data_IF_544308172231
#
_entry.id   IF_544308172231
#
_cell.length_a   1.000
_cell.length_b   1.000
_cell.length_c   1.000
_cell.angle_alpha   90.00
_cell.angle_beta   90.00
_cell.angle_gamma   90.00
#
_symmetry.space_group_name_H-M   'P 1'
#
loop_
_entity.id
_entity.type
_entity.pdbx_description
1 polymer ?
#
# COMPACT_ATOMS: atom_id res chain seq x y z
N UNK A 1 -10.23 15.06 -8.73
CA UNK A 1 -11.16 14.00 -8.31
C UNK A 1 -11.08 14.20 -6.73
N UNK A 2 -12.69 14.60 -6.32
CA UNK A 2 -13.04 14.95 -5.24
C UNK A 2 -13.43 13.63 -4.07
N UNK A 3 -13.06 12.59 -5.03
CA UNK A 3 -13.44 11.46 -3.93
C UNK A 3 -12.69 10.03 -4.54
N UNK A 4 -11.99 9.61 -3.76
CA UNK A 4 -11.28 8.22 -3.88
C UNK A 4 -12.01 7.36 -4.85
N UNK A 5 -13.02 6.74 -4.25
CA UNK A 5 -13.54 5.66 -4.71
C UNK A 5 -14.00 5.95 -6.06
N UNK A 6 -14.35 6.76 -6.75
CA UNK A 6 -14.62 7.25 -7.59
C UNK A 6 -13.14 7.67 -9.18
N UNK A 7 -12.31 8.17 -8.42
CA UNK A 7 -10.75 8.03 -8.66
C UNK A 7 -10.37 6.72 -9.19
N UNK A 8 -10.48 5.78 -7.88
CA UNK A 8 -10.00 4.23 -8.41
C UNK A 8 -10.82 3.53 -9.48
N UNK A 9 -11.70 3.97 -9.76
CA UNK A 9 -12.85 2.83 -10.51
C UNK A 9 -13.00 3.69 -11.90
N UNK A 10 -12.28 5.18 -11.93
CA UNK A 10 -12.23 5.78 -13.58
C UNK A 10 -11.04 5.03 -13.75
N UNK A 11 -9.87 5.56 -12.90
CA UNK A 11 -8.41 4.83 -13.62
C UNK A 11 -8.40 3.04 -13.53
N UNK A 12 -9.34 2.28 -13.05
CA UNK A 12 -9.16 0.89 -13.47
C UNK A 12 -9.93 0.67 -15.09
N UNK A 13 -10.82 1.90 -15.12
CA UNK A 13 -11.75 1.53 -16.43
C UNK A 13 -10.63 2.20 -17.61
N UNK A 14 -10.17 2.97 -17.65
CA UNK A 14 -8.88 3.78 -18.22
C UNK A 14 -7.61 2.67 -18.61
N UNK A 15 -7.32 1.74 -17.47
CA UNK A 15 -6.53 1.14 -17.77
C UNK A 15 -7.22 -0.59 -18.73
N UNK A 16 -8.30 -0.54 -18.21
CA UNK A 16 -8.54 -1.74 -19.40
C UNK A 16 -9.00 -1.41 -20.59
N UNK A 17 -9.52 -0.59 -20.40
CA UNK A 17 -9.65 0.29 -22.19
C UNK A 17 -8.66 0.22 -23.23
N UNK A 18 -7.41 0.88 -22.45
CA UNK A 18 -6.00 0.96 -23.10
C UNK A 18 -5.15 -0.37 -23.10
N UNK A 19 -5.39 -1.45 -22.19
CA UNK A 19 -4.86 -2.38 -22.35
C UNK A 19 -3.74 -2.34 -21.39
N UNK A 20 -3.75 -1.41 -20.48
CA UNK A 20 -2.67 -0.95 -19.08
C UNK A 20 -2.88 -2.24 -17.96
N UNK A 21 -1.50 -2.11 -17.36
CA UNK A 21 -1.98 -2.62 -15.90
C UNK A 21 -2.21 -1.38 -14.99
N UNK A 22 -3.27 -1.71 -14.32
CA UNK A 22 -3.29 -0.89 -13.06
C UNK A 22 -2.96 -0.82 -12.05
N UNK A 23 -2.26 -0.54 -10.96
CA UNK A 23 -1.01 -0.50 -10.15
C UNK A 23 -1.97 0.25 -9.09
N UNK A 24 -2.13 -0.55 -7.96
CA UNK A 24 -3.11 -0.16 -6.66
C UNK A 24 -1.76 0.67 -6.04
N UNK A 25 -2.57 1.80 -5.37
CA UNK A 25 -1.39 2.70 -4.85
C UNK A 25 -1.23 1.78 -3.31
N UNK A 26 -2.51 0.86 -2.68
CA UNK A 26 -2.29 0.27 -1.35
C UNK A 26 -3.03 -0.98 -1.43
N UNK A 27 -3.77 -1.34 -2.16
CA UNK A 27 -4.68 -2.51 -2.42
C UNK A 27 -4.51 -3.09 -3.31
N UNK A 28 -3.24 -4.08 -3.10
CA UNK A 28 -2.73 -4.68 -3.81
C UNK A 28 -1.50 -5.67 -3.30
N UNK A 29 -1.34 -7.02 -3.37
CA UNK A 29 -0.85 -7.80 -2.31
C UNK A 29 0.74 -7.59 -2.57
N UNK A 30 1.52 -7.19 -3.69
CA UNK A 30 2.32 -7.03 -4.04
C UNK A 30 3.09 -5.58 -3.49
N UNK A 31 2.12 -4.70 -3.46
CA UNK A 31 2.42 -3.21 -2.77
C UNK A 31 2.02 -3.33 -1.23
N UNK A 32 1.59 -4.21 -0.74
CA UNK A 32 1.47 -4.53 0.79
C UNK A 32 2.93 -5.07 1.10
N UNK A 33 3.22 -6.05 0.03
CA UNK A 33 4.29 -7.21 0.59
C UNK A 33 5.74 -5.91 0.53
N UNK A 34 5.64 -5.28 -0.50
CA UNK A 34 7.00 -4.09 -0.72
C UNK A 34 6.95 -3.13 1.00
N UNK A 35 5.77 -2.28 1.17
CA UNK A 35 5.89 -2.03 2.32
C UNK A 35 6.32 -2.86 3.81
N UNK A 36 6.26 -4.42 3.65
CA UNK A 36 6.79 -5.37 4.71
C UNK A 36 8.43 -4.93 4.71
N UNK A 37 8.98 -4.82 3.74
CA UNK A 37 10.36 -4.42 4.01
C UNK A 37 10.58 -3.78 4.69
N UNK A 38 10.21 -2.63 5.20
CA UNK A 38 9.94 -1.83 6.00
C UNK A 38 10.20 -2.21 7.59
N UNK A 39 9.41 -3.24 7.51
CA UNK A 39 9.38 -4.25 8.93
C UNK A 39 10.55 -4.93 9.15
N UNK A 40 10.81 -5.82 8.15
CA UNK A 40 12.47 -6.28 8.42
C UNK A 40 13.42 -5.25 8.55
N UNK A 41 13.54 -4.31 8.09
CA UNK A 41 14.41 -2.91 8.69
C UNK A 41 14.67 -2.54 9.21
N UNK A 42 13.00 -2.53 10.27
CA UNK A 42 12.74 -2.28 11.80
C UNK A 42 13.47 -2.92 12.35
N UNK A 43 13.55 -4.33 12.38
CA UNK A 43 13.95 -5.66 13.07
C UNK A 43 14.97 -6.01 13.19
N UNK A 44 15.52 -5.64 12.05
CA UNK A 44 17.07 -5.70 11.63
C UNK A 44 17.87 -4.55 12.90
N UNK A 45 17.46 -3.38 12.79
CA UNK A 45 17.86 -2.40 13.56
C UNK A 45 17.46 -2.09 15.02
N UNK A 46 16.56 -2.63 15.59
CA UNK A 46 15.79 -2.74 16.73
C UNK A 46 14.65 -3.96 17.10
N UNK A 47 15.14 -5.22 17.01
CA UNK A 47 14.58 -6.53 17.14
C UNK A 47 13.60 -6.74 18.53
N UNK A 48 13.57 -5.99 19.17
CA UNK A 48 12.15 -5.81 19.60
C UNK A 48 11.87 -4.70 20.44
N UNK A 49 11.25 -4.05 19.22
CA UNK A 49 10.44 -2.92 19.87
C UNK A 49 9.39 -3.30 20.53
N UNK A 50 9.23 -2.62 21.85
CA UNK A 50 7.26 -2.17 21.94
C UNK A 50 6.74 -1.91 21.72
N UNK A 51 7.03 -0.98 20.95
CA UNK A 51 5.77 -0.24 20.01
C UNK A 51 6.53 0.03 18.84
N UNK A 52 5.56 -0.25 17.36
CA UNK A 52 5.65 0.68 16.15
C UNK A 52 4.62 1.60 15.58
N UNK A 53 4.51 3.11 15.59
CA UNK A 53 3.74 4.00 14.92
C UNK A 53 3.54 4.35 13.54
N UNK A 54 2.56 3.79 12.98
CA UNK A 54 2.72 4.01 11.49
C UNK A 54 1.32 5.13 11.18
N UNK A 55 1.71 6.00 9.99
CA UNK A 55 0.45 6.65 9.59
C UNK A 55 -0.32 5.85 8.73
N UNK A 56 -1.50 6.08 8.65
CA UNK A 56 -2.31 5.64 7.74
C UNK A 56 -3.45 6.24 6.85
N UNK A 57 -3.28 5.79 5.87
CA UNK A 57 -3.76 6.78 4.77
C UNK A 57 -4.91 5.51 4.12
N UNK A 58 -4.64 4.65 2.65
CA UNK A 58 -5.29 3.49 2.27
C UNK A 58 -4.88 2.01 2.93
N UNK A 59 -4.01 2.19 4.22
CA UNK A 59 -3.98 1.32 5.17
C UNK A 59 -2.03 -0.28 4.37
N UNK A 60 -2.32 0.32 3.01
CA UNK A 60 -0.90 -0.49 2.70
C UNK A 60 0.04 -0.16 3.37
N UNK A 61 0.42 0.44 4.34
CA UNK A 61 1.57 0.36 4.81
C UNK A 61 1.61 -0.16 6.25
N UNK A 62 0.55 0.08 7.06
CA UNK A 62 -0.09 -0.40 8.31
C UNK A 62 -0.28 -2.04 8.19
N UNK A 63 -0.79 -2.39 6.85
CA UNK A 63 -0.76 -3.76 6.35
C UNK A 63 0.41 -4.31 6.43
N UNK A 64 1.21 -3.90 5.68
CA UNK A 64 2.41 -4.58 5.29
C UNK A 64 3.37 -4.39 6.57
N UNK A 65 3.60 -3.87 7.19
CA UNK A 65 4.41 -3.72 8.08
C UNK A 65 4.29 -4.45 9.38
N UNK A 66 2.97 -4.56 9.85
CA UNK A 66 2.03 -4.99 10.94
C UNK A 66 1.75 -6.60 10.76
#
# INVERSE_FOLDING_TARGET
GDDPYTTETHARRTAEENGWIYVSPYNDLQIVAGQGTIGIEILDTLPTPDNVLATVGGGGLISGIG
#
